data_IF_079367181752
#
_entry.id   IF_079367181752
#
_cell.length_a   1.000
_cell.length_b   1.000
_cell.length_c   1.000
_cell.angle_alpha   90.00
_cell.angle_beta   90.00
_cell.angle_gamma   90.00
#
_symmetry.space_group_name_H-M   'P 1'
#
loop_
_entity.id
_entity.type
_entity.pdbx_description
1 polymer ?
#
# COMPACT_ATOMS: atom_id res chain seq x y z
N UNK A 1 23.14 -35.08 -26.26
CA UNK A 1 21.43 -35.20 -27.38
C UNK A 1 20.59 -36.02 -26.45
N UNK A 2 19.50 -36.27 -26.97
CA UNK A 2 18.62 -37.42 -26.67
C UNK A 2 17.36 -37.05 -27.67
N UNK A 3 17.55 -38.24 -28.42
CA UNK A 3 16.25 -38.20 -29.92
C UNK A 3 15.10 -38.33 -28.88
N UNK A 4 14.04 -37.44 -29.03
CA UNK A 4 12.49 -37.78 -28.68
C UNK A 4 12.14 -38.60 -30.31
N UNK A 5 11.64 -40.13 -30.09
CA UNK A 5 10.70 -40.53 -31.06
C UNK A 5 9.18 -40.28 -30.93
N UNK A 6 8.25 -39.13 -31.78
CA UNK A 6 6.81 -39.83 -31.81
C UNK A 6 6.10 -40.50 -31.87
N UNK A 7 5.16 -41.52 -31.67
CA UNK A 7 4.75 -42.52 -32.55
C UNK A 7 2.75 -41.67 -32.85
N UNK A 8 2.60 -41.90 -33.83
CA UNK A 8 1.14 -41.35 -34.45
C UNK A 8 0.28 -42.48 -34.20
N UNK A 9 -1.05 -42.29 -33.52
CA UNK A 9 -1.81 -43.67 -32.92
C UNK A 9 -2.70 -43.72 -33.94
N UNK A 10 -2.69 -44.68 -34.38
CA UNK A 10 -3.76 -45.31 -36.16
C UNK A 10 -4.75 -45.08 -35.06
N UNK A 11 -6.51 -44.75 -35.53
CA UNK A 11 -7.97 -45.19 -35.58
C UNK A 11 -7.83 -46.49 -34.97
N UNK A 12 -7.79 -46.64 -33.73
CA UNK A 12 -8.49 -48.14 -33.56
C UNK A 12 -9.89 -47.71 -33.59
N UNK A 13 -10.83 -48.90 -33.66
CA UNK A 13 -12.32 -48.31 -33.31
C UNK A 13 -12.41 -48.86 -31.95
N UNK A 14 -12.75 -48.00 -30.77
CA UNK A 14 -12.69 -48.21 -29.98
C UNK A 14 -14.28 -48.62 -30.15
N UNK A 15 -14.73 -49.80 -29.01
CA UNK A 15 -15.66 -50.29 -28.96
C UNK A 15 -16.76 -48.67 -28.50
N UNK A 16 -17.87 -49.11 -28.82
CA UNK A 16 -19.01 -47.66 -28.33
C UNK A 16 -18.84 -47.55 -27.40
N UNK A 17 -18.84 -49.03 -26.34
CA UNK A 17 -18.96 -49.06 -25.06
C UNK A 17 -18.07 -48.27 -24.10
N UNK A 18 -17.17 -47.99 -24.83
CA UNK A 18 -15.39 -47.19 -24.36
C UNK A 18 -15.75 -45.75 -24.24
N UNK A 19 -16.56 -45.26 -25.73
CA UNK A 19 -16.22 -44.17 -25.67
C UNK A 19 -17.38 -43.51 -25.01
N UNK A 20 -18.78 -44.53 -24.72
CA UNK A 20 -19.79 -43.72 -23.88
C UNK A 20 -19.39 -44.24 -22.63
N UNK A 21 -18.88 -44.69 -22.02
CA UNK A 21 -17.94 -44.80 -20.52
C UNK A 21 -17.52 -43.66 -20.54
N UNK A 22 -16.30 -43.27 -21.09
CA UNK A 22 -15.72 -42.05 -21.31
C UNK A 22 -17.15 -40.58 -21.34
N UNK A 23 -17.78 -40.80 -22.06
CA UNK A 23 -18.66 -39.58 -22.28
C UNK A 23 -19.71 -39.50 -20.83
N UNK A 24 -20.03 -40.60 -20.57
CA UNK A 24 -20.61 -40.24 -19.09
C UNK A 24 -19.75 -40.01 -17.89
N UNK A 25 -18.43 -40.54 -17.94
CA UNK A 25 -17.83 -40.14 -16.61
C UNK A 25 -17.31 -38.85 -17.67
N UNK A 26 -16.86 -37.83 -18.11
CA UNK A 26 -16.82 -36.51 -18.57
C UNK A 26 -18.09 -35.78 -18.23
N UNK A 27 -19.45 -36.40 -18.53
CA UNK A 27 -20.94 -35.58 -18.15
C UNK A 27 -20.67 -35.79 -16.52
N UNK A 28 -20.34 -36.25 -15.84
CA UNK A 28 -20.67 -36.76 -14.34
C UNK A 28 -19.78 -35.78 -13.58
N UNK A 29 -18.14 -35.45 -14.23
CA UNK A 29 -17.42 -34.51 -13.74
C UNK A 29 -18.17 -32.98 -13.74
N UNK A 30 -18.34 -32.74 -15.35
CA UNK A 30 -19.01 -31.52 -15.37
C UNK A 30 -20.30 -31.71 -14.33
N UNK A 31 -21.50 -31.88 -14.50
CA UNK A 31 -22.17 -32.04 -13.63
C UNK A 31 -21.82 -32.18 -11.89
N UNK A 32 -20.67 -32.42 -11.46
CA UNK A 32 -20.51 -31.94 -10.01
C UNK A 32 -19.75 -30.23 -10.55
N UNK A 33 -18.84 -30.23 -10.94
CA UNK A 33 -18.31 -28.83 -11.82
C UNK A 33 -19.16 -27.75 -11.63
N UNK A 34 -20.33 -27.68 -11.79
CA UNK A 34 -21.52 -26.82 -12.10
C UNK A 34 -22.00 -26.41 -10.60
N UNK A 35 -22.00 -27.35 -10.13
CA UNK A 35 -23.14 -27.50 -8.22
C UNK A 35 -21.13 -26.60 -7.47
N UNK A 36 -20.12 -27.02 -8.18
CA UNK A 36 -18.94 -25.86 -7.21
C UNK A 36 -18.85 -24.98 -7.72
N UNK A 37 -19.35 -24.44 -8.99
CA UNK A 37 -19.19 -23.31 -9.59
C UNK A 37 -20.18 -22.03 -9.20
N UNK A 38 -21.79 -22.72 -8.74
CA UNK A 38 -22.30 -22.17 -8.12
C UNK A 38 -21.94 -21.41 -6.72
N UNK A 39 -22.15 -22.74 -6.02
CA UNK A 39 -21.39 -22.78 -4.43
C UNK A 39 -20.32 -21.42 -4.83
N UNK A 40 -19.37 -21.18 -5.39
CA UNK A 40 -18.45 -20.18 -5.38
C UNK A 40 -19.08 -18.94 -5.85
N UNK A 41 -19.62 -18.96 -6.43
CA UNK A 41 -20.72 -17.90 -6.94
C UNK A 41 -21.48 -17.52 -5.64
N UNK A 42 -22.06 -18.04 -5.36
CA UNK A 42 -22.68 -17.95 -3.63
C UNK A 42 -21.62 -17.43 -2.75
N UNK A 43 -20.56 -17.58 -2.54
CA UNK A 43 -19.68 -17.29 -1.52
C UNK A 43 -19.05 -15.98 -2.04
N UNK A 44 -18.44 -15.78 -3.18
CA UNK A 44 -18.63 -14.34 -3.83
C UNK A 44 -19.19 -13.34 -3.89
N UNK A 45 -20.60 -13.98 -4.04
CA UNK A 45 -21.58 -12.68 -3.39
C UNK A 45 -21.74 -12.34 -2.01
N UNK A 46 -21.87 -13.16 -1.40
CA UNK A 46 -21.86 -12.71 0.24
C UNK A 46 -20.34 -12.14 0.75
N UNK A 47 -19.30 -12.49 -0.17
CA UNK A 47 -18.05 -11.25 0.03
C UNK A 47 -18.66 -10.14 -0.54
N UNK A 48 -19.15 -9.97 -1.52
CA UNK A 48 -19.04 -8.75 -1.96
C UNK A 48 -20.27 -7.96 -1.43
N UNK A 49 -21.26 -8.81 -0.72
CA UNK A 49 -22.17 -7.84 0.14
C UNK A 49 -21.55 -8.09 1.23
N UNK A 50 -20.94 -8.56 2.19
CA UNK A 50 -20.21 -7.54 3.31
C UNK A 50 -19.13 -7.13 3.02
N UNK A 51 -18.26 -6.74 2.32
CA UNK A 51 -17.53 -5.16 1.35
C UNK A 51 -18.31 -4.33 0.88
N UNK A 52 -19.65 -3.95 0.64
CA UNK A 52 -20.94 -3.31 0.30
C UNK A 52 -21.09 -2.68 2.11
N UNK A 53 -21.45 -3.47 2.72
CA UNK A 53 -22.02 -3.51 4.38
C UNK A 53 -20.98 -2.60 4.89
N UNK A 54 -19.54 -3.28 5.16
CA UNK A 54 -18.36 -2.62 5.39
C UNK A 54 -18.20 -1.03 5.08
N UNK A 55 -18.51 -0.51 3.88
CA UNK A 55 -18.33 0.49 2.77
C UNK A 55 -19.48 1.86 3.86
N UNK A 56 -20.66 1.15 3.35
CA UNK A 56 -22.07 2.40 3.78
C UNK A 56 -21.60 2.10 5.55
N UNK A 57 -21.29 1.26 6.11
CA UNK A 57 -20.62 1.20 7.70
C UNK A 57 -19.59 2.97 7.94
N UNK A 58 -18.86 2.41 7.55
CA UNK A 58 -17.91 3.80 7.36
C UNK A 58 -18.47 5.11 6.81
N UNK A 59 -18.97 4.79 5.55
CA UNK A 59 -19.40 5.77 5.25
C UNK A 59 -20.86 6.81 6.13
N UNK A 60 -20.95 6.39 6.67
CA UNK A 60 -22.58 6.43 7.82
C UNK A 60 -21.68 7.14 9.05
N UNK A 61 -20.45 6.67 9.34
CA UNK A 61 -19.84 6.95 10.72
C UNK A 61 -19.48 8.17 10.52
N UNK A 62 -18.94 8.35 9.23
CA UNK A 62 -17.71 9.42 8.20
C UNK A 62 -19.02 10.31 8.23
N UNK A 63 -20.04 10.35 7.98
CA UNK A 63 -21.09 11.61 7.66
C UNK A 63 -21.75 12.34 8.87
N UNK A 64 -21.75 11.20 10.19
CA UNK A 64 -22.30 11.05 11.10
C UNK A 64 -21.78 12.15 12.19
N UNK A 65 -20.10 11.38 12.26
CA UNK A 65 -18.89 12.91 12.51
C UNK A 65 -19.08 13.77 12.03
N UNK A 66 -18.99 14.36 10.18
CA UNK A 66 -19.43 15.88 10.22
C UNK A 66 -20.17 16.66 10.47
N UNK A 67 -21.64 15.71 10.51
CA UNK A 67 -22.63 16.18 11.38
C UNK A 67 -23.00 16.93 12.74
N UNK A 68 -21.86 15.95 13.27
CA UNK A 68 -21.52 16.40 15.11
C UNK A 68 -20.36 17.69 14.93
N UNK A 69 -19.71 17.62 13.76
CA UNK A 69 -18.86 18.81 13.92
C UNK A 69 -17.40 18.05 15.05
N UNK A 70 -17.40 16.99 15.18
CA UNK A 70 -16.44 16.53 15.94
C UNK A 70 -14.90 16.44 15.41
N UNK A 71 -14.89 16.39 14.26
CA UNK A 71 -13.59 16.70 13.64
C UNK A 71 -13.40 17.68 12.57
N UNK A 72 -13.29 19.29 12.56
CA UNK A 72 -13.53 20.12 11.30
C UNK A 72 -11.82 20.07 10.91
N UNK A 73 -11.43 18.95 10.82
CA UNK A 73 -10.32 18.84 9.58
C UNK A 73 -9.73 17.68 10.51
N UNK A 74 -9.07 17.35 9.54
CA UNK A 74 -7.73 16.28 9.91
C UNK A 74 -6.73 16.62 11.10
N UNK A 75 -6.41 16.63 11.76
CA UNK A 75 -5.51 16.96 13.07
C UNK A 75 -4.19 17.18 12.60
N UNK A 76 -3.94 18.64 11.55
CA UNK A 76 -2.74 18.80 10.74
C UNK A 76 -1.73 19.28 12.63
N UNK A 77 -0.65 17.84 13.21
CA UNK A 77 0.21 18.58 13.51
C UNK A 77 0.89 20.00 12.94
N UNK A 78 -0.31 20.77 13.54
CA UNK A 78 1.57 22.00 13.87
C UNK A 78 2.77 22.36 13.97
N UNK A 79 3.46 22.25 13.44
CA UNK A 79 4.56 22.13 13.79
C UNK A 79 5.06 23.65 14.51
N UNK A 80 5.87 23.81 15.49
CA UNK A 80 6.23 24.70 16.02
C UNK A 80 7.64 25.46 15.88
N UNK A 81 7.67 26.34 15.53
CA UNK A 81 9.23 27.16 15.42
C UNK A 81 10.71 25.96 15.07
N UNK A 82 11.73 26.99 14.58
CA UNK A 82 13.14 26.44 14.83
C UNK A 82 13.93 26.55 15.94
N UNK A 83 14.10 25.18 16.70
CA UNK A 83 14.44 25.06 18.11
C UNK A 83 15.90 24.58 17.25
N UNK A 84 17.00 24.97 18.52
CA UNK A 84 18.72 23.93 17.96
C UNK A 84 18.68 22.77 19.21
N UNK A 85 19.05 21.74 18.89
CA UNK A 85 19.21 20.23 19.53
C UNK A 85 20.24 20.63 20.48
N UNK A 86 20.49 20.31 21.51
CA UNK A 86 21.38 20.25 22.47
C UNK A 86 22.17 19.54 22.55
N UNK A 87 21.27 18.24 23.05
CA UNK A 87 21.81 16.92 22.69
C UNK A 87 20.57 15.50 22.83
N UNK A 88 21.40 14.45 22.44
CA UNK A 88 20.47 13.25 22.93
C UNK A 88 20.33 12.46 24.00
N UNK A 89 19.40 11.71 24.43
CA UNK A 89 19.63 11.34 25.41
C UNK A 89 19.35 9.79 25.09
N UNK A 90 20.39 8.68 26.08
CA UNK A 90 19.81 7.59 26.10
C UNK A 90 18.38 7.11 25.85
N UNK A 91 17.29 7.43 26.35
CA UNK A 91 15.78 6.98 25.99
C UNK A 91 15.28 7.80 25.08
N UNK A 92 15.77 8.29 23.52
CA UNK A 92 15.45 9.06 22.88
C UNK A 92 14.42 10.51 23.19
N UNK A 93 14.43 10.70 24.09
CA UNK A 93 14.33 12.56 24.77
C UNK A 93 15.54 13.00 23.91
N UNK A 94 14.91 14.44 23.22
CA UNK A 94 16.13 14.99 23.10
C UNK A 94 15.89 16.82 23.65
N UNK A 95 16.53 17.41 24.11
CA UNK A 95 16.67 18.33 24.64
C UNK A 95 16.92 18.98 23.67
N UNK A 96 16.08 20.62 23.50
CA UNK A 96 15.94 21.79 22.36
C UNK A 96 15.74 23.11 23.00
N UNK A 97 16.81 23.54 22.40
CA UNK A 97 16.80 25.24 23.07
C UNK A 97 16.39 26.44 22.01
N UNK A 98 15.36 27.18 22.00
CA UNK A 98 15.27 28.49 21.38
C UNK A 98 16.35 29.12 21.03
N UNK A 99 15.80 30.13 19.70
CA UNK A 99 16.17 30.88 19.41
C UNK A 99 17.57 31.72 20.45
N UNK A 100 16.84 32.17 21.35
CA UNK A 100 17.43 33.22 22.15
C UNK A 100 18.61 32.72 23.18
N UNK A 101 19.66 33.26 23.13
CA UNK A 101 21.16 32.60 24.00
C UNK A 101 20.36 32.11 25.66
N UNK A 102 19.38 33.26 26.12
CA UNK A 102 18.57 33.10 27.66
C UNK A 102 17.64 31.91 27.60
N UNK A 103 17.31 31.37 26.46
CA UNK A 103 16.21 30.78 26.74
C UNK A 103 16.64 29.20 27.22
N UNK A 104 15.85 28.36 28.17
CA UNK A 104 15.50 27.47 29.25
C UNK A 104 15.92 26.54 27.66
N UNK A 105 16.78 25.45 28.10
CA UNK A 105 16.81 24.22 27.60
C UNK A 105 14.98 23.32 28.11
N UNK A 106 14.63 22.62 27.10
CA UNK A 106 13.65 21.67 27.31
C UNK A 106 13.66 20.02 26.66
N UNK A 107 12.83 19.19 27.42
CA UNK A 107 12.92 17.82 26.71
C UNK A 107 11.65 17.84 25.73
N UNK A 108 11.87 16.69 24.35
CA UNK A 108 10.91 16.59 23.60
C UNK A 108 11.44 14.92 23.39
N UNK A 109 10.53 14.33 23.32
CA UNK A 109 10.07 12.94 22.66
C UNK A 109 10.84 12.99 21.18
N UNK A 110 11.56 12.33 20.64
CA UNK A 110 12.20 12.74 19.15
C UNK A 110 11.40 12.40 18.69
N UNK A 111 10.52 11.44 18.37
CA UNK A 111 9.87 11.30 17.31
C UNK A 111 8.47 12.31 17.07
N UNK A 112 8.48 14.11 18.16
CA UNK A 112 7.94 14.84 17.82
C UNK A 112 9.11 16.12 17.12
N UNK A 113 10.25 15.61 16.89
CA UNK A 113 11.25 16.57 16.36
C UNK A 113 11.32 16.73 14.66
N UNK A 114 11.45 17.25 13.90
CA UNK A 114 11.10 17.33 12.60
C UNK A 114 12.37 18.35 12.04
N UNK A 115 13.42 17.54 11.40
CA UNK A 115 14.48 18.51 10.72
C UNK A 115 13.78 19.60 10.04
N UNK A 116 13.88 21.09 10.18
CA UNK A 116 14.03 22.23 9.76
C UNK A 116 14.93 22.85 8.85
N UNK A 117 14.14 22.47 7.49
CA UNK A 117 14.87 22.78 6.27
C UNK A 117 14.61 24.58 5.77
N UNK A 118 16.43 25.07 6.11
CA UNK A 118 15.83 27.00 5.62
C UNK A 118 16.34 26.72 4.14
N UNK A 119 15.01 27.26 3.53
CA UNK A 119 15.14 27.66 2.11
C UNK A 119 16.65 27.92 1.36
N UNK A 120 17.38 28.82 2.03
CA UNK A 120 18.64 29.77 2.19
C UNK A 120 19.92 28.29 2.34
N UNK A 121 19.89 27.41 2.74
CA UNK A 121 20.74 26.96 2.22
C UNK A 121 20.81 25.72 0.97
N UNK A 122 19.36 25.99 0.37
CA UNK A 122 19.32 25.09 -0.97
C UNK A 122 19.73 26.24 -1.88
N UNK A 123 19.63 27.52 -2.31
CA UNK A 123 20.02 28.71 -3.14
C UNK A 123 21.72 27.99 -3.30
N UNK A 124 22.47 27.69 -2.24
CA UNK A 124 24.16 27.61 -2.84
C UNK A 124 23.96 26.14 -3.35
N UNK A 125 23.65 25.37 -3.18
CA UNK A 125 23.90 24.10 -3.38
C UNK A 125 23.40 24.31 -5.29
N UNK A 126 22.13 24.77 -5.67
CA UNK A 126 22.03 25.13 -6.71
C UNK A 126 22.68 26.01 -7.75
N UNK A 127 23.23 27.28 -7.34
CA UNK A 127 24.11 28.50 -7.28
C UNK A 127 25.37 27.88 -8.25
N UNK A 128 25.63 26.96 -6.70
CA UNK A 128 26.97 26.41 -7.09
C UNK A 128 26.75 25.09 -8.22
N UNK A 129 25.85 24.59 -8.59
CA UNK A 129 25.65 23.34 -9.65
C UNK A 129 25.43 24.35 -10.96
N UNK A 130 24.69 25.71 -11.06
CA UNK A 130 24.48 26.40 -12.42
C UNK A 130 25.93 27.47 -12.39
N UNK A 131 26.98 27.73 -11.75
CA UNK A 131 28.27 28.22 -11.99
C UNK A 131 29.43 27.23 -12.79
N UNK A 132 29.20 26.03 -11.84
CA UNK A 132 30.21 24.87 -13.09
C UNK A 132 29.27 24.55 -13.73
N UNK A 133 28.36 24.83 -14.56
CA UNK A 133 27.93 24.75 -15.89
C UNK A 133 28.01 25.57 -17.15
N UNK A 134 28.65 26.86 -16.01
CA UNK A 134 28.61 28.70 -17.52
C UNK A 134 30.50 28.33 -17.35
N UNK A 135 30.78 28.01 -16.45
CA UNK A 135 32.49 27.77 -16.47
C UNK A 135 33.21 26.93 -17.79
N UNK A 136 32.60 25.63 -18.23
CA UNK A 136 32.75 24.67 -18.93
C UNK A 136 32.23 24.70 -20.55
N UNK A 137 31.66 26.24 -20.72
CA UNK A 137 30.72 26.57 -22.24
C UNK A 137 31.62 28.22 -22.41
N UNK A 138 32.67 28.24 -21.91
CA UNK A 138 33.28 29.20 -22.60
C UNK A 138 35.15 28.58 -22.73
#
# INVERSE_FOLDING_TARGET
MSPYRIMFRKMCHLPVGVEHKAYWAIKEVNLKADACEDERKLQLQELEKLRLESYYSAMWYKERTKLLKLMPGKLKSKWIGPFTIVAPRANGAVELKGSDPNSSSFLVNGHRVKIFRDSSELCLVEEISLRMHVLLLN
#
